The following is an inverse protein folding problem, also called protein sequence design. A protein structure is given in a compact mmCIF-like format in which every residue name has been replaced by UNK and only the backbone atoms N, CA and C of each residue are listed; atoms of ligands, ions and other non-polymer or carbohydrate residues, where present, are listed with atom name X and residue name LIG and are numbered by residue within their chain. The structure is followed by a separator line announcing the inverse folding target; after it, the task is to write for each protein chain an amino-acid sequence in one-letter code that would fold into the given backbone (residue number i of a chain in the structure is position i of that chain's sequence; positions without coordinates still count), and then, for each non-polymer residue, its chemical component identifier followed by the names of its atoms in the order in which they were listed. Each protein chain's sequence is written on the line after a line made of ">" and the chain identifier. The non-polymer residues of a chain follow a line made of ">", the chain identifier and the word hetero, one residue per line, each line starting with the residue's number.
data_IF_076702708508
#
_entry.id   IF_076702708508
#
_cell.length_a   1.000
_cell.length_b   1.000
_cell.length_c   1.000
_cell.angle_alpha   90.00
_cell.angle_beta   90.00
_cell.angle_gamma   90.00
#
_symmetry.space_group_name_H-M   'P 1'
#
loop_
_entity.id
_entity.type
_entity.pdbx_description
1 polymer ?
#
# COMPACT_ATOMS: atom_id res chain seq x y z
N UNK A 1 -8.81 6.54 -22.21
CA UNK A 1 -8.54 6.43 -20.94
C UNK A 1 -9.66 6.41 -19.95
N UNK A 2 -10.88 6.88 -20.24
CA UNK A 2 -11.93 7.48 -19.05
C UNK A 2 -12.52 6.28 -18.03
N UNK A 3 -12.98 5.43 -19.05
CA UNK A 3 -14.20 3.99 -18.52
C UNK A 3 -12.81 3.13 -17.16
N UNK A 4 -11.99 2.98 -17.65
CA UNK A 4 -10.69 1.75 -16.98
C UNK A 4 -10.41 2.70 -15.33
N UNK A 5 -10.74 4.12 -15.23
CA UNK A 5 -10.05 4.79 -14.15
C UNK A 5 -11.24 5.13 -13.38
N UNK A 6 -12.25 5.32 -13.52
CA UNK A 6 -13.56 5.18 -12.99
C UNK A 6 -14.41 4.05 -12.49
N UNK A 7 -13.96 2.75 -13.36
CA UNK A 7 -14.33 1.42 -12.24
C UNK A 7 -12.93 1.31 -11.24
N UNK A 8 -11.81 1.58 -11.71
CA UNK A 8 -10.85 1.07 -10.87
C UNK A 8 -11.05 2.49 -9.23
N UNK A 9 -11.81 3.24 -9.20
CA UNK A 9 -11.36 4.13 -8.49
C UNK A 9 -12.51 3.70 -6.95
N UNK A 10 -13.83 3.13 -7.38
CA UNK A 10 -14.78 2.02 -6.48
C UNK A 10 -13.86 1.04 -5.79
N UNK A 11 -13.52 0.23 -6.89
CA UNK A 11 -12.30 -1.36 -6.15
C UNK A 11 -11.74 -0.90 -5.83
N UNK A 12 -10.65 -0.06 -5.49
CA UNK A 12 -9.84 0.17 -4.19
C UNK A 12 -10.45 0.88 -3.18
N UNK A 13 -11.38 2.44 -2.97
CA UNK A 13 -12.01 2.36 -1.93
C UNK A 13 -12.78 2.02 -1.38
N UNK A 14 -13.75 1.05 -1.90
CA UNK A 14 -14.82 0.48 -1.06
C UNK A 14 -13.78 -0.59 -0.35
N UNK A 15 -13.06 -1.25 -0.42
CA UNK A 15 -12.68 -2.33 0.33
C UNK A 15 -11.79 -1.55 1.43
N UNK A 16 -11.19 -0.34 0.53
CA UNK A 16 -9.76 1.00 1.85
C UNK A 16 -10.95 1.43 2.90
N UNK A 17 -12.14 1.42 2.53
CA UNK A 17 -13.42 2.00 3.68
C UNK A 17 -13.92 0.90 4.48
N UNK A 18 -13.94 -0.32 3.56
CA UNK A 18 -13.99 -1.36 4.36
C UNK A 18 -13.04 -2.10 5.61
N UNK A 19 -11.84 -1.75 5.04
CA UNK A 19 -10.43 -2.40 6.38
C UNK A 19 -10.39 -0.86 7.26
N UNK A 20 -11.08 0.40 6.84
CA UNK A 20 -11.26 1.03 8.24
C UNK A 20 -12.12 1.03 8.96
N UNK A 21 -13.40 0.75 8.15
CA UNK A 21 -14.06 0.64 9.38
C UNK A 21 -14.31 -0.69 10.24
N UNK A 22 -13.24 -2.09 9.83
CA UNK A 22 -13.24 -2.97 10.86
C UNK A 22 -12.10 -3.31 10.54
N UNK A 23 -11.00 -2.24 11.37
CA UNK A 23 -9.80 -2.16 11.40
C UNK A 23 -9.64 -2.95 13.00
N UNK A 24 -10.12 -2.26 13.82
CA UNK A 24 -10.25 -3.03 15.37
C UNK A 24 -10.50 -4.52 15.07
N UNK A 25 -11.54 -4.90 14.68
CA UNK A 25 -11.70 -6.46 14.70
C UNK A 25 -10.42 -7.27 13.93
N UNK A 26 -10.05 -6.46 12.90
CA UNK A 26 -9.21 -7.35 11.79
C UNK A 26 -8.13 -7.16 12.14
N UNK A 27 -7.53 -5.95 13.10
CA UNK A 27 -6.55 -5.93 13.59
C UNK A 27 -5.86 -6.53 15.19
N UNK A 28 -7.38 -7.45 15.93
CA UNK A 28 -7.51 -8.00 16.77
C UNK A 28 -7.53 -8.94 16.94
N UNK A 29 -7.98 -9.94 15.60
CA UNK A 29 -7.96 -11.20 15.21
C UNK A 29 -6.50 -11.30 14.73
N UNK A 30 -6.11 -10.79 13.78
CA UNK A 30 -4.61 -11.24 13.56
C UNK A 30 -3.55 -10.72 14.75
N UNK A 31 -3.40 -10.14 15.09
CA UNK A 31 -2.23 -10.40 16.99
C UNK A 31 -2.67 -11.11 17.42
N UNK A 32 -3.74 -12.06 17.48
CA UNK A 32 -3.63 -13.52 18.03
C UNK A 32 -2.89 -14.69 17.42
N UNK A 33 -2.55 -14.28 16.38
CA UNK A 33 -1.29 -15.05 15.69
C UNK A 33 -0.28 -14.70 16.53
N UNK A 34 0.17 -16.07 17.13
CA UNK A 34 1.65 -15.96 17.58
C UNK A 34 2.91 -16.00 16.32
N UNK A 35 3.19 -15.10 16.31
CA UNK A 35 4.30 -14.43 15.04
C UNK A 35 5.29 -13.09 15.69
N UNK A 36 6.15 -12.98 14.94
CA UNK A 36 6.85 -11.89 15.09
C UNK A 36 6.46 -10.44 15.00
N UNK A 37 6.32 -9.25 15.20
CA UNK A 37 5.15 -8.38 14.84
C UNK A 37 5.52 -7.95 13.09
N UNK A 38 6.75 -7.93 12.83
CA UNK A 38 6.78 -7.77 11.45
C UNK A 38 6.50 -8.42 10.48
N UNK A 39 6.66 -9.51 10.85
CA UNK A 39 5.94 -10.64 10.06
C UNK A 39 4.67 -10.36 9.91
N UNK A 40 4.03 -10.51 11.12
CA UNK A 40 2.78 -10.38 10.85
C UNK A 40 2.07 -9.40 9.95
N UNK A 41 2.94 -8.09 10.23
CA UNK A 41 2.55 -6.98 9.23
C UNK A 41 2.67 -7.18 7.53
N UNK A 42 3.90 -8.05 7.63
CA UNK A 42 4.12 -7.61 6.26
C UNK A 42 3.45 -9.28 5.56
N UNK A 43 2.62 -10.07 6.05
CA UNK A 43 1.97 -11.10 5.72
C UNK A 43 0.69 -10.23 5.67
N UNK A 44 0.49 -9.38 6.32
CA UNK A 44 -1.03 -9.27 6.41
C UNK A 44 -0.94 -7.94 5.08
N UNK A 45 0.35 -7.28 4.35
CA UNK A 45 0.10 -6.67 3.52
C UNK A 45 0.26 -7.42 2.03
N UNK A 46 0.92 -8.47 2.20
CA UNK A 46 1.06 -9.30 0.76
C UNK A 46 -0.90 -9.02 0.69
N UNK A 47 -1.61 -9.96 0.94
CA UNK A 47 -2.63 -10.48 0.57
C UNK A 47 -3.77 -8.80 -0.04
N UNK A 48 -2.94 -7.62 0.67
CA UNK A 48 -3.74 -6.03 0.27
C UNK A 48 -2.58 -5.66 -1.02
N UNK A 49 -1.57 -5.93 -1.32
CA UNK A 49 -0.37 -5.67 -2.58
C UNK A 49 -1.21 -6.83 -3.73
N UNK A 50 -1.46 -7.70 -3.28
CA UNK A 50 -2.39 -8.71 -4.56
C UNK A 50 -2.98 -8.15 -4.94
N UNK A 51 -4.39 -7.83 -4.33
CA UNK A 51 -5.52 -7.20 -4.33
C UNK A 51 -4.74 -5.58 -4.90
N UNK A 52 -4.28 -4.71 -4.47
CA UNK A 52 -4.24 -3.54 -5.33
C UNK A 52 -3.46 -3.64 -6.71
N UNK A 53 -2.58 -4.75 -6.79
CA UNK A 53 -2.00 -4.35 -8.30
C UNK A 53 -2.47 -5.58 -8.92
N UNK A 54 -3.56 -6.30 -8.65
CA UNK A 54 -4.95 -6.98 -9.73
C UNK A 54 -6.04 -5.46 -10.03
N UNK A 55 -6.31 -4.74 -9.21
CA UNK A 55 -6.62 -3.41 -9.76
C UNK A 55 -6.16 -2.18 -10.88
N UNK A 56 -4.44 -2.01 -10.58
CA UNK A 56 -3.79 -1.71 -11.12
C UNK A 56 -3.17 -2.03 -12.55
N UNK A 57 -3.20 -3.57 -12.24
CA UNK A 57 -2.10 -3.76 -13.85
C UNK A 57 -3.75 -4.15 -14.57
N UNK A 58 -4.75 -4.08 -14.14
CA UNK A 58 -6.26 -4.63 -14.73
C UNK A 58 -5.48 -5.70 -15.85
N UNK A 59 -6.26 -6.04 -17.03
CA UNK A 59 -6.65 -7.39 -18.07
C UNK A 59 -4.52 -7.59 -18.58
N UNK A 60 -4.14 -6.46 -18.58
CA UNK A 60 -2.82 -6.75 -19.44
C UNK A 60 -1.88 -7.53 -19.03
N UNK A 61 -1.69 -7.04 -17.78
CA UNK A 61 -0.08 -7.76 -17.02
C UNK A 61 -0.31 -8.62 -15.47
N UNK A 62 -1.48 -8.50 -15.20
CA UNK A 62 -1.66 -9.53 -14.09
C UNK A 62 -2.97 -10.07 -13.73
N UNK A 63 -3.82 -9.75 -15.04
CA UNK A 63 -4.86 -11.08 -15.04
C UNK A 63 -4.56 -12.78 -15.24
N UNK A 64 -3.53 -12.62 -15.47
CA UNK A 64 -3.03 -14.08 -15.68
C UNK A 64 -2.15 -14.84 -14.81
N UNK A 65 -1.41 -14.00 -13.81
CA UNK A 65 -0.97 -14.05 -12.94
C UNK A 65 -1.41 -13.99 -11.19
N UNK A 66 -1.40 -15.33 -10.95
CA UNK A 66 -1.72 -15.60 -9.44
C UNK A 66 -1.42 -14.21 -8.33
N UNK A 67 0.08 -14.76 -8.33
CA UNK A 67 1.11 -13.20 -7.65
C UNK A 67 1.82 -12.40 -8.14
N UNK A 68 1.61 -10.99 -8.58
CA UNK A 68 2.04 -10.39 -9.17
C UNK A 68 3.38 -10.12 -9.37
N UNK A 69 3.96 -10.14 -10.19
CA UNK A 69 5.57 -9.58 -10.11
C UNK A 69 6.04 -8.55 -9.14
N UNK A 70 5.49 -7.57 -9.39
CA UNK A 70 5.75 -6.48 -8.16
C UNK A 70 5.73 -6.97 -6.85
N UNK A 71 4.94 -8.10 -6.25
CA UNK A 71 4.94 -8.00 -4.91
C UNK A 71 6.12 -7.96 -4.22
N UNK A 72 7.30 -9.11 -4.77
CA UNK A 72 8.56 -9.40 -3.78
C UNK A 72 8.76 -7.70 -4.00
N UNK A 73 9.35 -7.11 -4.87
CA UNK A 73 9.76 -5.89 -4.68
C UNK A 73 9.11 -4.80 -3.73
N UNK A 74 7.40 -5.09 -3.62
CA UNK A 74 6.78 -4.07 -2.50
C UNK A 74 6.56 -4.62 -1.04
N UNK A 75 7.00 -5.74 -1.05
CA UNK A 75 7.29 -6.30 0.20
C UNK A 75 8.79 -5.88 0.75
N UNK A 76 9.77 -6.00 0.03
CA UNK A 76 11.09 -5.79 0.74
C UNK A 76 11.15 -4.53 0.76
N UNK A 77 10.21 -2.95 -0.17
CA UNK A 77 9.80 -1.93 0.31
C UNK A 77 9.19 -1.84 1.58
N UNK A 78 8.36 -2.32 1.49
CA UNK A 78 7.47 -2.30 2.95
C UNK A 78 8.06 -2.65 4.14
N UNK A 79 9.21 -4.11 4.10
CA UNK A 79 10.25 -3.93 5.03
C UNK A 79 11.40 -3.00 4.77
N UNK A 80 11.51 -2.46 4.15
CA UNK A 80 12.67 -1.18 4.70
C UNK A 80 11.55 -0.08 5.19
N UNK A 81 10.28 0.38 4.90
CA UNK A 81 9.32 1.31 5.88
C UNK A 81 9.51 0.70 7.33
N UNK A 82 8.99 -0.65 7.44
CA UNK A 82 8.74 -0.82 8.74
C UNK A 82 9.63 -1.04 9.59
N UNK A 83 11.14 -1.31 9.01
CA UNK A 83 12.57 -0.96 9.53
C UNK A 83 12.66 0.82 9.96
N UNK A 84 12.12 1.79 8.97
CA UNK A 84 12.79 2.81 9.25
C UNK A 84 11.60 3.23 10.81
N UNK A 85 10.48 2.19 10.74
CA UNK A 85 9.66 2.51 11.78
C UNK A 85 9.86 2.34 13.51
N UNK A 86 10.92 1.81 13.35
CA UNK A 86 12.31 1.09 14.69
C UNK A 86 12.89 2.21 15.04
N UNK A 87 13.25 3.47 14.16
CA UNK A 87 13.96 4.66 14.28
C UNK A 87 12.63 5.69 14.65
N UNK A 88 11.92 5.60 14.37
CA UNK A 88 10.74 6.48 14.31
C UNK A 88 9.44 6.07 14.75
N UNK A 89 8.56 6.19 15.99
CA UNK A 89 7.74 5.23 17.11
C UNK A 89 6.66 6.00 16.10
N UNK A 90 5.60 4.64 16.32
CA UNK A 90 4.55 5.17 15.81
C UNK A 90 3.74 5.71 16.55
N UNK A 91 3.04 7.09 17.12
CA UNK A 91 2.68 8.05 17.82
C UNK A 91 0.97 8.00 16.96
N UNK A 92 0.99 8.29 15.74
CA UNK A 92 -0.30 8.92 14.96
C UNK A 92 -0.96 7.72 14.24
N UNK A 93 -0.45 7.25 13.39
CA UNK A 93 -0.88 5.88 12.72
C UNK A 93 -1.10 6.76 11.00
N UNK A 94 -2.01 7.55 11.36
CA UNK A 94 -3.12 8.19 10.14
C UNK A 94 -1.73 8.97 9.46
N UNK A 95 -0.74 10.03 10.59
CA UNK A 95 0.45 10.71 9.90
C UNK A 95 1.30 9.47 9.57
N UNK A 96 1.52 8.19 9.65
CA UNK A 96 2.48 7.24 9.83
C UNK A 96 2.56 6.97 8.27
N UNK A 97 0.97 6.76 7.78
CA UNK A 97 0.25 6.32 6.65
C UNK A 97 0.58 7.42 5.43
N UNK A 98 0.34 8.49 6.06
CA UNK A 98 0.34 9.41 4.96
C UNK A 98 1.91 10.16 4.55
N UNK A 99 2.42 9.76 5.45
CA UNK A 99 4.23 10.25 5.19
C UNK A 99 4.81 8.71 4.88
N UNK A 100 4.77 7.55 4.73
CA UNK A 100 4.87 6.26 4.10
C UNK A 100 4.21 6.21 2.75
N UNK A 101 2.62 6.76 2.42
CA UNK A 101 2.53 6.92 1.32
C UNK A 101 2.79 7.72 0.23
N UNK A 102 3.90 9.10 0.84
CA UNK A 102 4.70 10.14 0.31
C UNK A 102 5.45 9.54 -0.67
N UNK A 103 6.48 9.03 0.33
CA UNK A 103 7.76 8.00 0.39
C UNK A 103 7.45 7.03 -0.74
N UNK A 104 6.22 6.23 -1.05
CA UNK A 104 5.55 5.39 -2.23
C UNK A 104 5.53 6.34 -3.31
N UNK A 105 4.67 7.51 -3.02
CA UNK A 105 5.02 8.34 -4.39
C UNK A 105 6.37 8.93 -4.80
N UNK A 106 7.43 9.07 -4.29
CA UNK A 106 8.52 9.42 -4.16
C UNK A 106 9.26 7.76 -5.05
N UNK A 107 9.09 7.15 -4.43
CA UNK A 107 9.37 5.54 -4.85
C UNK A 107 8.95 5.14 -5.96
N UNK A 108 7.84 5.40 -6.72
CA UNK A 108 7.00 5.25 -8.26
C UNK A 108 8.12 6.38 -9.25
N UNK A 109 7.93 7.81 -8.40
CA UNK A 109 8.56 8.51 -9.23
C UNK A 109 10.07 7.98 -9.37
N UNK A 110 10.87 7.49 -8.88
CA UNK A 110 12.07 7.12 -9.07
C UNK A 110 12.84 5.88 -10.09
N UNK A 111 12.05 4.82 -9.25
CA UNK A 111 12.86 3.34 -9.37
C UNK A 111 11.01 2.31 -9.34
N UNK A 112 9.84 3.03 -9.13
CA UNK A 112 8.84 2.23 -9.01
C UNK A 112 8.24 2.01 -10.87
N UNK A 113 7.38 0.74 -10.72
CA UNK A 113 7.21 0.24 -12.28
C UNK A 113 6.73 0.76 -13.11
N UNK A 114 6.22 2.40 -12.52
CA UNK A 114 5.10 3.48 -13.03
C UNK A 114 6.13 4.91 -13.30
N UNK A 115 7.60 4.63 -12.97
CA UNK A 115 8.25 5.74 -13.09
C UNK A 115 8.63 6.64 -14.30
N UNK A 116 8.38 5.86 -15.17
CA UNK A 116 8.33 6.44 -16.83
C UNK A 116 7.32 7.29 -16.65
N UNK A 117 6.20 6.88 -16.67
CA UNK A 117 4.77 7.62 -16.93
C UNK A 117 4.82 8.56 -15.81
N UNK A 118 5.23 8.33 -14.49
CA UNK A 118 5.27 9.40 -13.58
C UNK A 118 5.97 10.86 -13.77
N UNK A 119 6.98 10.62 -14.40
CA UNK A 119 8.31 11.19 -14.86
C UNK A 119 7.49 12.04 -16.16
N UNK A 120 6.88 11.65 -17.22
CA UNK A 120 6.32 11.85 -18.60
C UNK A 120 4.85 12.68 -17.75
N UNK A 121 4.02 12.10 -17.53
CA UNK A 121 3.31 13.07 -16.70
C UNK A 121 3.75 14.36 -15.99
N UNK A 122 4.43 14.54 -15.35
CA UNK A 122 5.29 15.37 -14.32
C UNK A 122 5.29 16.57 -15.03
N UNK A 123 6.32 16.47 -16.69
CA UNK A 123 6.70 17.27 -17.10
C UNK A 123 6.07 17.95 -18.47
N UNK A 124 4.75 17.20 -18.43
CA UNK A 124 3.62 17.17 -19.68
C UNK A 124 2.47 17.63 -19.68
N UNK A 125 1.94 17.12 -18.84
CA UNK A 125 0.33 17.20 -18.20
C UNK A 125 0.57 17.15 -16.39
N UNK A 126 0.73 18.13 -15.70
CA UNK A 126 1.01 18.19 -14.39
C UNK A 126 -0.45 17.69 -13.18
N UNK A 127 -1.42 18.43 -14.30
CA UNK A 127 -3.16 17.93 -13.38
C UNK A 127 -3.09 16.21 -13.38
N UNK A 128 -2.76 15.57 -14.29
CA UNK A 128 -2.57 14.28 -14.68
C UNK A 128 -1.68 13.56 -13.78
N UNK A 129 -1.05 13.97 -13.41
CA UNK A 129 0.17 14.03 -12.08
C UNK A 129 -0.04 13.82 -11.18
N UNK A 130 -1.24 15.14 -10.86
CA UNK A 130 -1.71 15.12 -8.99
C UNK A 130 -2.30 14.24 -9.43
N UNK A 131 -3.42 13.73 -9.91
CA UNK A 131 -3.97 12.63 -10.17
C UNK A 131 -3.85 11.17 -9.75
N UNK A 132 -2.43 11.28 -10.88
CA UNK A 132 -1.74 9.82 -10.36
C UNK A 132 -0.91 9.33 -8.47
N UNK A 133 -0.41 10.96 -8.50
CA UNK A 133 0.39 10.68 -6.95
C UNK A 133 -1.39 10.55 -6.10
N UNK A 134 -2.20 11.62 -6.17
CA UNK A 134 -3.88 10.85 -4.87
C UNK A 134 -3.79 9.82 -5.09
N UNK A 135 -4.04 8.65 -6.39
CA UNK A 135 -3.98 7.43 -6.41
C UNK A 135 -3.32 6.52 -5.93
N UNK A 136 -1.82 6.97 -6.30
CA UNK A 136 -0.98 6.06 -5.64
C UNK A 136 -0.98 6.11 -4.27
N UNK A 137 -0.41 7.59 -3.85
CA UNK A 137 -0.74 7.71 -2.31
C UNK A 137 -2.07 7.17 -1.31
N UNK A 138 -3.17 6.76 -2.17
CA UNK A 138 -4.21 5.82 -1.98
C UNK A 138 -3.73 4.26 -1.86
N UNK A 139 -3.48 4.08 -2.60
CA UNK A 139 -2.65 2.46 -2.66
C UNK A 139 -1.76 2.29 -1.98
N UNK A 140 -0.85 2.96 -1.30
CA UNK A 140 0.17 3.13 -0.50
C UNK A 140 -0.52 2.98 0.99
N UNK A 141 -1.44 3.90 1.02
CA UNK A 141 -2.24 3.71 2.27
C UNK A 141 -2.78 2.11 2.56
N UNK A 142 -3.78 3.02 1.43
CA UNK A 142 -4.57 0.79 1.57
C UNK A 142 -3.54 -0.28 2.06
N UNK A 143 -2.34 -0.32 1.48
CA UNK A 143 -1.85 -1.88 2.03
C UNK A 143 -0.83 -1.64 3.06
N UNK A 144 -0.49 0.11 3.20
CA UNK A 144 0.13 -0.15 4.86
C UNK A 144 -0.74 -0.11 5.86
N UNK A 145 -2.27 0.82 5.90
CA UNK A 145 -2.61 1.12 7.09
C UNK A 145 -2.99 -0.18 8.24
N UNK A 146 -3.45 -0.99 7.46
CA UNK A 146 -3.78 -2.31 8.51
C UNK A 146 -2.81 -2.82 9.51
N UNK A 147 -1.14 -2.86 8.21
CA UNK A 147 -0.06 -3.54 8.84
C UNK A 147 0.27 -2.47 9.85
N UNK A 148 0.41 -1.07 9.92
CA UNK A 148 0.83 -0.58 10.55
C UNK A 148 0.00 -0.15 11.79
N UNK A 149 -0.98 -0.76 11.88
CA UNK A 149 -2.23 -1.03 13.25
C UNK A 149 -1.18 -1.86 13.56
N UNK A 150 -0.92 -3.40 13.10
CA UNK A 150 -0.48 -4.18 13.72
C UNK A 150 0.58 -4.01 14.20
N UNK A 151 1.80 -3.81 13.49
CA UNK A 151 2.48 -2.99 14.45
C UNK A 151 2.78 -1.99 15.54
N UNK A 152 1.91 -1.61 15.75
CA UNK A 152 1.64 -0.32 16.81
C UNK A 152 0.84 -1.19 18.02
N UNK A 153 0.00 -2.20 17.79
CA UNK A 153 -0.81 -2.82 18.89
C UNK A 153 -0.22 -4.16 18.94
N UNK A 154 0.72 -4.71 18.11
CA UNK A 154 1.57 -6.20 18.68
C UNK A 154 2.25 -6.17 19.76
N UNK A 155 1.99 -7.32 20.68
CA UNK A 155 2.98 -7.13 21.48
C UNK A 155 4.00 -7.10 20.99
N UNK A 156 5.18 -7.26 21.01
CA UNK A 156 6.80 -7.98 21.13
C UNK A 156 7.02 -9.14 21.69
N UNK A 157 6.39 -9.65 20.70
CA UNK A 157 6.83 -11.28 20.80
C UNK A 157 8.57 -11.04 20.55
N UNK A 158 9.55 -11.39 21.86
CA UNK A 158 10.72 -11.58 21.82
C UNK A 158 11.13 -13.20 21.61
#
# INVERSE_FOLDING_TARGET
>A
MELHILIRIPLLLIPFGLVIKYRDFLTNLIIKIKLPKILLALLTSAPLIIFEEHINCGAYGCANVFLPPTLWFLLVMELVFFLLLKITPIKNIIFQTIFLSVLGILFEFFIGAAHTEFQQLAFGQPVAFLILCLWVAVSYAFILFLPLLILKKSPSYS
#
